data_IF_503272834208
#
_entry.id   IF_503272834208
#
_cell.length_a   1.000
_cell.length_b   1.000
_cell.length_c   1.000
_cell.angle_alpha   90.00
_cell.angle_beta   90.00
_cell.angle_gamma   90.00
#
_symmetry.space_group_name_H-M   'P 1'
#
loop_
_entity.id
_entity.type
_entity.pdbx_description
1 polymer ?
#
# COMPACT_ATOMS: atom_id res chain seq x y z
N UNK A 1 -26.11 44.91 -18.93
CA UNK A 1 -24.78 46.37 -19.64
C UNK A 1 -23.30 45.30 -19.23
N UNK A 2 -23.35 44.33 -20.46
CA UNK A 2 -22.22 45.40 -21.69
C UNK A 2 -20.64 45.45 -21.21
N UNK A 3 -20.37 44.85 -21.49
CA UNK A 3 -19.35 44.58 -22.90
C UNK A 3 -18.10 45.52 -22.59
N UNK A 4 -16.78 44.62 -22.21
CA UNK A 4 -15.53 45.19 -23.83
C UNK A 4 -14.82 44.18 -23.90
N UNK A 5 -14.56 44.13 -24.49
CA UNK A 5 -13.16 42.45 -25.48
C UNK A 5 -11.85 43.01 -25.60
N UNK A 6 -10.90 42.54 -25.09
CA UNK A 6 -9.44 43.08 -26.15
C UNK A 6 -8.42 41.52 -25.69
N UNK A 7 -7.83 41.21 -27.00
CA UNK A 7 -7.00 39.79 -26.77
C UNK A 7 -5.37 40.74 -27.02
N UNK A 8 -4.58 40.54 -26.44
CA UNK A 8 -3.16 40.45 -26.77
C UNK A 8 -2.27 39.46 -26.28
N UNK A 9 -1.92 38.39 -27.16
CA UNK A 9 -0.76 37.31 -27.13
C UNK A 9 0.84 37.58 -27.17
N UNK A 10 1.24 38.09 -25.70
CA UNK A 10 2.90 38.34 -25.78
C UNK A 10 3.43 37.50 -24.65
N UNK A 11 4.45 36.49 -25.26
CA UNK A 11 5.54 35.84 -25.16
C UNK A 11 5.73 34.86 -23.37
N UNK A 12 6.39 33.98 -23.55
CA UNK A 12 6.61 33.42 -22.17
C UNK A 12 7.33 34.11 -21.34
N UNK A 13 6.78 34.44 -20.22
CA UNK A 13 7.29 35.18 -18.99
C UNK A 13 8.20 34.19 -18.23
N UNK A 14 9.25 34.20 -18.08
CA UNK A 14 10.05 33.25 -17.00
C UNK A 14 9.48 33.64 -15.29
N UNK A 15 8.99 32.37 -14.87
CA UNK A 15 8.48 32.55 -13.31
C UNK A 15 9.88 32.64 -12.43
N UNK A 16 9.89 33.57 -11.80
CA UNK A 16 10.99 33.32 -10.51
C UNK A 16 9.99 32.88 -9.53
N UNK A 17 10.62 31.63 -8.79
CA UNK A 17 9.56 31.23 -7.50
C UNK A 17 10.73 31.56 -6.23
N UNK A 18 10.89 32.50 -5.48
CA UNK A 18 11.44 33.09 -4.33
C UNK A 18 10.51 32.09 -3.21
N UNK A 19 11.44 31.44 -2.79
CA UNK A 19 11.21 30.50 -1.49
C UNK A 19 11.88 31.12 -0.33
N UNK A 20 11.03 31.21 0.69
CA UNK A 20 11.14 31.38 1.93
C UNK A 20 11.50 30.37 2.46
N UNK A 21 12.77 30.62 3.42
CA UNK A 21 13.07 29.69 4.99
C UNK A 21 12.77 30.83 6.02
N UNK A 22 11.77 30.19 6.89
CA UNK A 22 11.60 29.71 8.48
C UNK A 22 11.97 29.36 9.30
N UNK A 23 13.36 30.14 10.03
CA UNK A 23 14.03 28.64 11.00
C UNK A 23 13.67 28.47 12.45
N UNK A 24 14.09 27.27 13.27
CA UNK A 24 13.96 27.46 14.63
C UNK A 24 14.71 25.95 14.70
N UNK A 25 15.99 25.90 15.47
CA UNK A 25 16.33 26.56 15.89
C UNK A 25 18.05 26.04 17.07
N UNK A 26 18.76 26.66 17.32
CA UNK A 26 20.17 25.73 18.03
C UNK A 26 19.54 25.34 19.70
N UNK A 27 20.17 24.35 19.93
CA UNK A 27 21.63 24.99 20.76
C UNK A 27 23.27 23.74 20.30
N UNK A 28 24.00 24.42 20.39
CA UNK A 28 25.28 24.55 20.52
C UNK A 28 25.94 23.33 21.55
N UNK A 29 27.39 23.32 21.46
CA UNK A 29 28.36 23.18 21.58
C UNK A 29 29.66 23.00 21.07
N UNK A 30 30.54 24.12 20.76
CA UNK A 30 32.29 23.39 20.64
C UNK A 30 32.88 22.33 20.03
N UNK A 31 34.04 22.56 19.36
CA UNK A 31 35.27 22.92 18.75
C UNK A 31 36.16 22.15 17.98
N UNK A 32 37.00 23.11 17.27
CA UNK A 32 37.60 23.88 16.32
C UNK A 32 37.19 22.52 15.14
N UNK A 33 37.80 23.22 13.99
CA UNK A 33 38.17 24.28 13.25
C UNK A 33 37.83 24.63 11.66
N UNK A 34 38.37 25.73 11.22
CA UNK A 34 37.88 26.10 10.13
C UNK A 34 37.75 25.71 8.69
N UNK A 35 37.47 25.60 7.82
CA UNK A 35 37.91 25.17 6.45
C UNK A 35 37.49 26.56 5.86
N UNK A 36 38.36 27.00 4.94
CA UNK A 36 38.43 27.73 3.61
C UNK A 36 37.53 27.53 2.65
N UNK A 37 36.91 28.14 2.17
CA UNK A 37 35.74 27.87 0.50
C UNK A 37 36.29 28.94 -0.61
N UNK A 38 37.47 28.77 -1.13
CA UNK A 38 37.71 29.64 -2.41
C UNK A 38 36.63 29.24 -3.36
N UNK A 39 36.26 30.34 -3.97
CA UNK A 39 35.28 29.97 -5.11
C UNK A 39 36.28 30.39 -6.72
N UNK A 40 36.10 29.34 -7.39
CA UNK A 40 36.91 29.40 -9.11
C UNK A 40 35.18 29.18 -10.23
N UNK A 41 35.21 30.25 -10.71
CA UNK A 41 34.68 30.48 -11.59
C UNK A 41 34.80 29.64 -13.26
N UNK A 42 34.10 28.26 -13.62
CA UNK A 42 34.72 28.16 -15.05
C UNK A 42 33.94 28.63 -15.82
N UNK A 43 34.42 29.42 -16.65
CA UNK A 43 34.22 30.28 -17.65
C UNK A 43 33.86 29.10 -19.23
N UNK A 44 32.87 29.04 -20.07
CA UNK A 44 32.83 28.45 -20.92
C UNK A 44 33.01 29.66 -22.04
N UNK A 45 33.84 29.20 -23.04
CA UNK A 45 33.92 30.28 -24.21
C UNK A 45 33.14 29.34 -25.33
N UNK A 46 32.35 29.75 -26.60
CA UNK A 46 31.99 28.83 -27.71
C UNK A 46 32.58 29.89 -28.86
N UNK A 47 33.58 28.97 -29.11
CA UNK A 47 33.54 29.30 -30.85
C UNK A 47 32.83 28.73 -31.81
N UNK A 48 32.28 29.26 -32.55
CA UNK A 48 30.96 29.53 -33.74
C UNK A 48 32.24 28.74 -34.70
N UNK A 49 31.04 27.44 -36.10
CA UNK A 49 31.36 28.04 -37.37
C UNK A 49 29.68 28.07 -37.87
N UNK A 50 30.05 28.65 -38.99
CA UNK A 50 29.20 29.17 -39.35
C UNK A 50 28.54 28.91 -40.61
N UNK A 51 27.65 28.14 -41.31
CA UNK A 51 26.88 28.44 -42.27
C UNK A 51 25.36 27.81 -42.11
N UNK A 52 24.51 28.97 -42.27
CA UNK A 52 23.48 28.89 -42.53
C UNK A 52 22.78 28.70 -43.77
N UNK A 53 21.63 28.84 -44.21
CA UNK A 53 20.39 28.16 -44.34
C UNK A 53 19.62 28.01 -45.37
N UNK A 54 19.32 26.69 -45.68
CA UNK A 54 18.01 26.55 -46.85
C UNK A 54 16.98 25.47 -46.36
N UNK A 55 15.87 25.66 -45.92
CA UNK A 55 14.85 24.85 -46.12
C UNK A 55 13.71 25.74 -47.32
N UNK A 56 12.38 25.37 -47.86
CA UNK A 56 12.06 24.07 -47.54
C UNK A 56 11.33 23.42 -48.87
N UNK A 57 10.90 22.34 -48.84
CA UNK A 57 9.63 21.61 -49.38
C UNK A 57 8.78 20.58 -49.01
N UNK A 58 7.48 20.99 -49.44
CA UNK A 58 6.28 20.13 -48.40
C UNK A 58 5.91 19.32 -49.85
N UNK A 59 5.54 17.87 -49.76
CA UNK A 59 4.86 16.79 -50.58
C UNK A 59 4.34 15.73 -49.26
N UNK A 60 3.13 15.60 -49.73
CA UNK A 60 2.00 14.82 -48.80
C UNK A 60 1.88 13.22 -49.28
N UNK A 61 1.56 12.21 -49.16
CA UNK A 61 1.43 11.02 -49.82
C UNK A 61 1.00 9.88 -48.31
N UNK A 62 0.08 9.09 -48.92
CA UNK A 62 -0.70 7.77 -48.01
C UNK A 62 -0.68 6.64 -48.20
N UNK A 63 -0.79 5.78 -47.28
CA UNK A 63 -1.57 4.05 -47.89
C UNK A 63 -0.55 3.08 -48.06
N UNK A 64 -0.60 1.94 -47.32
CA UNK A 64 -0.81 0.46 -48.24
C UNK A 64 -0.08 -0.02 -48.97
N UNK A 65 0.15 -1.13 -47.99
CA UNK A 65 0.21 -2.75 -48.85
C UNK A 65 1.71 -3.46 -48.93
N UNK A 66 2.04 -4.64 -48.52
CA UNK A 66 2.57 -5.48 -48.92
C UNK A 66 4.11 -5.95 -49.13
N UNK A 67 4.47 -6.12 -47.55
CA UNK A 67 5.72 -7.94 -47.88
C UNK A 67 6.00 -8.17 -48.93
N UNK A 68 7.91 -8.16 -48.83
CA UNK A 68 8.03 -9.67 -49.33
C UNK A 68 10.08 -9.60 -48.89
N UNK A 69 10.79 -10.79 -48.31
CA UNK A 69 11.90 -10.75 -47.90
C UNK A 69 13.22 -10.41 -48.79
N UNK A 70 14.52 -10.44 -48.10
CA UNK A 70 15.34 -11.03 -48.48
C UNK A 70 16.55 -9.42 -49.17
N UNK A 71 17.87 -9.67 -48.94
CA UNK A 71 19.24 -9.43 -48.94
C UNK A 71 19.39 -7.69 -49.85
N UNK A 72 19.95 -7.33 -49.11
CA UNK A 72 21.12 -6.45 -49.82
C UNK A 72 22.39 -6.39 -48.67
N UNK A 73 23.49 -6.53 -49.19
CA UNK A 73 24.87 -5.72 -48.22
C UNK A 73 25.07 -4.18 -48.19
N UNK A 74 25.54 -4.08 -47.51
CA UNK A 74 26.51 -2.81 -47.11
C UNK A 74 27.70 -2.86 -47.01
N UNK A 75 28.27 -1.73 -47.82
CA UNK A 75 29.87 -1.66 -47.74
C UNK A 75 30.30 -1.43 -46.40
N UNK A 76 31.77 -1.43 -45.98
CA UNK A 76 32.53 -0.84 -44.90
C UNK A 76 32.82 0.57 -44.98
N UNK A 77 32.36 1.60 -44.43
CA UNK A 77 33.00 3.09 -44.41
C UNK A 77 33.80 3.07 -43.45
N UNK A 78 35.26 3.39 -43.55
CA UNK A 78 36.24 3.63 -42.73
C UNK A 78 36.14 5.13 -41.77
N UNK A 79 36.02 5.11 -40.49
CA UNK A 79 36.65 6.58 -40.05
C UNK A 79 37.09 5.88 -38.69
N UNK A 80 38.52 6.97 -38.33
CA UNK A 80 39.30 5.70 -37.17
C UNK A 80 39.11 6.53 -35.81
N UNK A 81 40.00 6.04 -35.07
CA UNK A 81 39.63 6.53 -33.35
C UNK A 81 39.60 7.97 -33.21
N UNK A 82 38.44 8.09 -32.21
CA UNK A 82 38.46 9.62 -31.45
C UNK A 82 39.51 9.20 -30.37
N UNK A 83 40.32 9.86 -30.20
CA UNK A 83 41.41 9.69 -28.92
C UNK A 83 40.56 10.67 -27.11
N UNK A 84 40.44 9.71 -26.36
CA UNK A 84 40.03 10.55 -25.37
C UNK A 84 41.33 11.17 -24.55
N UNK A 85 41.00 12.34 -24.31
CA UNK A 85 41.90 12.92 -22.92
C UNK A 85 41.71 12.43 -21.37
N UNK A 86 42.50 12.37 -20.60
CA UNK A 86 42.35 11.90 -19.30
C UNK A 86 43.46 13.24 -18.39
N UNK A 87 42.56 13.66 -17.60
CA UNK A 87 43.33 14.56 -16.84
C UNK A 87 43.22 14.05 -15.16
N UNK A 88 44.79 13.99 -14.50
CA UNK A 88 44.79 13.05 -13.22
C UNK A 88 45.47 14.40 -12.46
N UNK A 89 45.06 14.23 -10.98
CA UNK A 89 45.47 14.79 -9.73
C UNK A 89 46.14 13.87 -8.87
N UNK A 90 46.84 14.11 -8.75
CA UNK A 90 47.39 13.06 -7.01
C UNK A 90 47.26 14.20 -5.92
N UNK A 91 46.94 13.63 -4.77
CA UNK A 91 46.79 14.12 -3.29
C UNK A 91 47.62 12.47 -2.43
N UNK A 92 49.12 12.78 -2.23
CA UNK A 92 49.41 11.93 -1.05
C UNK A 92 48.92 12.42 0.36
N UNK A 93 48.63 10.99 1.19
CA UNK A 93 48.48 11.57 2.24
C UNK A 93 49.21 9.93 3.04
N UNK A 94 50.02 10.53 4.27
CA UNK A 94 51.25 9.37 5.15
C UNK A 94 49.91 9.13 6.41
N UNK A 95 49.73 7.74 6.72
CA UNK A 95 49.18 6.65 8.23
C UNK A 95 50.30 6.66 8.85
N UNK A 96 50.19 7.21 10.22
CA UNK A 96 50.90 6.37 11.85
C UNK A 96 50.01 5.14 11.69
N UNK A 97 50.70 4.35 12.50
CA UNK A 97 50.75 3.16 13.04
C UNK A 97 50.30 3.23 14.72
N UNK A 98 48.95 2.85 14.81
CA UNK A 98 48.34 2.59 16.33
C UNK A 98 47.81 0.94 16.68
N UNK A 99 48.12 0.45 17.76
CA UNK A 99 48.49 -0.89 18.35
C UNK A 99 47.40 -2.46 18.39
N UNK A 100 47.86 -3.19 18.47
CA UNK A 100 47.11 -4.55 18.19
C UNK A 100 46.05 -4.71 19.34
N UNK A 101 44.89 -5.28 20.11
CA UNK A 101 44.45 -6.21 20.58
C UNK A 101 43.30 -7.43 20.09
N UNK A 102 43.66 -8.47 20.27
CA UNK A 102 43.04 -9.89 20.62
C UNK A 102 41.75 -10.44 19.35
N UNK A 103 42.06 -10.84 18.90
CA UNK A 103 41.46 -12.37 18.38
C UNK A 103 39.32 -12.04 18.74
N UNK A 104 38.42 -12.39 17.52
CA UNK A 104 37.42 -12.81 17.92
C UNK A 104 36.90 -13.19 16.68
N UNK A 105 36.99 -12.61 15.81
CA UNK A 105 35.89 -12.12 14.56
C UNK A 105 35.75 -12.65 12.89
N UNK A 106 35.32 -12.57 12.34
CA UNK A 106 34.76 -13.05 10.91
C UNK A 106 35.43 -12.25 10.56
N UNK A 107 36.45 -12.17 9.26
CA UNK A 107 36.53 -11.26 8.37
C UNK A 107 35.67 -11.60 7.42
N UNK A 108 35.13 -9.67 7.10
CA UNK A 108 34.43 -9.72 6.36
C UNK A 108 34.91 -8.11 5.65
N UNK A 109 35.60 -8.87 4.29
CA UNK A 109 36.26 -7.77 3.69
C UNK A 109 35.28 -7.24 2.34
N UNK A 110 35.48 -5.64 2.74
CA UNK A 110 34.97 -4.94 1.38
C UNK A 110 35.57 -4.66 0.86
N UNK A 111 35.61 -4.54 -0.65
CA UNK A 111 37.06 -4.05 -1.32
C UNK A 111 36.48 -3.15 -2.19
N UNK A 112 37.59 -1.92 -2.30
CA UNK A 112 37.42 -0.83 -2.43
C UNK A 112 38.30 -0.85 -3.86
N UNK A 113 37.89 -0.74 -4.93
CA UNK A 113 38.45 -0.79 -6.35
C UNK A 113 39.47 0.21 -6.44
N UNK A 114 40.95 -0.40 -6.75
CA UNK A 114 41.90 -0.28 -7.28
C UNK A 114 42.09 0.50 -8.63
N UNK A 115 42.02 1.30 -9.81
CA UNK A 115 42.20 1.15 -10.92
C UNK A 115 44.23 1.24 -11.21
N UNK A 116 44.04 0.44 -12.45
CA UNK A 116 45.42 0.32 -12.97
C UNK A 116 45.56 0.49 -14.50
N UNK A 117 46.19 2.06 -14.64
CA UNK A 117 46.25 2.86 -15.72
C UNK A 117 47.42 1.61 -16.69
N UNK A 118 46.93 1.57 -18.07
CA UNK A 118 47.92 0.61 -19.01
C UNK A 118 48.76 1.61 -20.11
N UNK A 119 50.17 1.86 -19.62
CA UNK A 119 51.04 2.30 -20.51
C UNK A 119 52.62 2.50 -19.77
N UNK A 120 52.91 1.04 -20.24
CA UNK A 120 54.45 1.45 -19.98
C UNK A 120 54.87 0.18 -20.70
N UNK A 121 54.11 -0.49 -22.00
CA UNK A 121 55.24 -1.54 -22.57
C UNK A 121 55.69 -1.02 -24.55
N UNK A 122 56.37 -0.41 -24.54
CA UNK A 122 56.75 -0.09 -26.09
C UNK A 122 58.47 0.52 -25.51
N UNK A 123 59.47 -0.71 -25.58
CA UNK A 123 60.81 -0.21 -26.27
C UNK A 123 61.37 -2.29 -25.34
N UNK A 124 61.57 -2.82 -26.07
CA UNK A 124 62.66 -4.02 -26.17
C UNK A 124 62.93 -4.61 -27.45
N UNK A 125 63.77 -4.75 -27.93
CA UNK A 125 63.93 -5.18 -29.31
C UNK A 125 64.01 -7.26 -29.34
N UNK A 126 63.71 -7.71 -30.45
CA UNK A 126 64.09 -9.18 -30.59
C UNK A 126 65.53 -9.80 -30.61
N UNK A 127 65.47 -10.84 -30.17
CA UNK A 127 66.51 -11.57 -29.91
C UNK A 127 67.54 -11.90 -28.29
N UNK A 128 66.99 -12.37 -27.20
CA UNK A 128 67.35 -12.79 -26.40
C UNK A 128 66.39 -14.50 -25.93
N UNK A 129 65.81 -14.81 -26.78
CA UNK A 129 65.06 -16.50 -26.64
C UNK A 129 65.47 -17.10 -26.29
N UNK A 130 66.19 -17.55 -25.10
CA UNK A 130 66.75 -18.89 -24.16
C UNK A 130 66.49 -18.45 -23.05
N UNK A 131 66.06 -19.49 -21.99
CA UNK A 131 65.61 -19.78 -20.71
C UNK A 131 65.55 -18.48 -20.33
N UNK A 132 64.11 -18.21 -20.09
CA UNK A 132 63.22 -17.79 -18.84
C UNK A 132 62.04 -19.01 -18.20
N UNK A 133 62.80 -19.44 -16.98
CA UNK A 133 61.99 -20.24 -16.66
C UNK A 133 60.13 -20.18 -16.78
N UNK A 134 59.90 -20.94 -17.39
CA UNK A 134 58.21 -21.20 -17.32
C UNK A 134 57.99 -21.60 -15.53
N UNK A 135 57.69 -19.98 -15.00
CA UNK A 135 57.45 -20.33 -13.56
C UNK A 135 56.34 -21.66 -13.44
N UNK A 136 56.44 -22.58 -12.71
CA UNK A 136 55.06 -23.67 -12.94
C UNK A 136 54.25 -22.78 -11.92
N UNK A 137 53.13 -22.42 -12.28
CA UNK A 137 51.80 -22.35 -11.42
C UNK A 137 51.75 -23.59 -10.45
N UNK A 138 51.90 -22.28 -9.40
CA UNK A 138 51.05 -23.59 -8.24
C UNK A 138 50.11 -24.54 -8.19
N UNK A 139 50.26 -25.59 -7.54
CA UNK A 139 48.70 -26.49 -8.13
C UNK A 139 47.50 -25.36 -7.24
N UNK A 140 46.93 -25.57 -8.20
CA UNK A 140 45.42 -24.83 -8.09
C UNK A 140 43.79 -25.41 -8.93
N UNK A 141 42.96 -25.15 -8.36
CA UNK A 141 41.19 -25.14 -9.17
C UNK A 141 41.04 -23.78 -10.00
N UNK A 142 40.60 -24.09 -11.05
CA UNK A 142 39.70 -23.40 -11.90
C UNK A 142 38.28 -23.35 -11.10
N UNK A 143 37.18 -22.15 -10.94
CA UNK A 143 36.28 -21.94 -10.14
C UNK A 143 35.21 -22.85 -11.02
N UNK A 144 34.50 -23.51 -9.84
CA UNK A 144 33.79 -24.60 -10.59
C UNK A 144 32.08 -23.93 -9.38
N UNK A 145 31.30 -24.35 -9.71
CA UNK A 145 29.66 -24.01 -9.25
C UNK A 145 29.35 -25.28 -8.79
N UNK A 146 29.75 -26.27 -8.00
CA UNK A 146 29.13 -27.07 -7.70
C UNK A 146 26.92 -27.19 -7.04
N UNK A 147 26.74 -26.40 -7.21
CA UNK A 147 25.06 -25.77 -6.59
C UNK A 147 24.22 -24.82 -8.06
N UNK A 148 23.36 -24.81 -7.62
CA UNK A 148 22.69 -24.07 -8.25
C UNK A 148 22.36 -22.52 -7.39
N UNK A 149 22.21 -21.21 -8.16
CA UNK A 149 22.19 -20.41 -7.63
C UNK A 149 21.17 -20.44 -6.47
N UNK A 150 21.06 -19.52 -5.32
CA UNK A 150 19.59 -19.77 -4.99
C UNK A 150 19.43 -17.85 -4.44
N UNK A 151 18.45 -18.00 -4.30
CA UNK A 151 17.77 -16.58 -4.15
C UNK A 151 16.86 -17.05 -2.66
N UNK A 152 17.27 -15.83 -1.82
CA UNK A 152 16.11 -15.62 -0.44
C UNK A 152 16.39 -14.08 -0.16
N UNK A 153 15.32 -13.45 0.18
CA UNK A 153 14.40 -12.93 0.86
C UNK A 153 14.96 -12.70 2.30
N UNK A 154 15.21 -11.47 2.62
CA UNK A 154 15.75 -11.18 4.07
C UNK A 154 14.44 -10.32 4.94
N UNK A 155 14.92 -10.22 6.44
CA UNK A 155 13.46 -9.99 6.98
C UNK A 155 13.28 -8.61 6.57
N UNK A 156 14.60 -7.69 6.50
CA UNK A 156 14.56 -6.62 6.02
C UNK A 156 14.01 -6.12 4.42
N UNK A 157 13.58 -7.20 3.99
CA UNK A 157 13.10 -6.55 2.85
C UNK A 157 13.96 -6.88 1.62
N UNK A 158 15.10 -6.67 1.72
CA UNK A 158 16.32 -7.22 0.61
C UNK A 158 16.56 -8.56 0.35
N UNK A 159 17.11 -8.80 -0.95
CA UNK A 159 17.10 -10.17 -1.58
C UNK A 159 18.48 -10.35 -1.85
N UNK A 160 19.01 -11.64 -1.15
CA UNK A 160 20.43 -12.07 -1.47
C UNK A 160 20.34 -13.31 -2.32
N UNK A 161 20.60 -13.25 -4.03
CA UNK A 161 21.57 -13.96 -4.50
C UNK A 161 22.63 -15.02 -3.85
N UNK A 162 22.57 -15.74 -3.82
CA UNK A 162 23.56 -16.74 -3.40
C UNK A 162 24.67 -17.85 -4.47
N UNK A 163 25.76 -17.58 -4.58
CA UNK A 163 25.95 -19.01 -5.54
C UNK A 163 27.12 -19.67 -5.08
N UNK A 164 27.36 -20.50 -4.63
CA UNK A 164 28.23 -21.21 -3.94
C UNK A 164 29.43 -22.00 -4.58
N UNK A 165 30.83 -21.94 -4.83
CA UNK A 165 31.83 -22.54 -5.26
C UNK A 165 32.97 -22.89 -4.94
N UNK A 166 33.67 -23.66 -5.56
CA UNK A 166 34.94 -24.16 -5.16
C UNK A 166 35.82 -23.44 -6.37
N UNK A 167 37.40 -22.84 -5.44
CA UNK A 167 38.60 -22.16 -6.32
C UNK A 167 39.65 -22.34 -5.70
N UNK A 168 40.76 -22.44 -6.15
CA UNK A 168 42.29 -22.36 -5.08
C UNK A 168 42.96 -21.38 -6.75
N UNK A 169 43.52 -20.25 -6.48
CA UNK A 169 43.60 -19.49 -5.11
C UNK A 169 42.47 -18.20 -4.94
N UNK A 170 42.36 -18.20 -4.34
CA UNK A 170 40.82 -17.28 -3.97
C UNK A 170 41.01 -16.17 -5.58
N UNK A 171 39.44 -16.50 -5.77
CA UNK A 171 38.95 -15.65 -6.98
C UNK A 171 38.94 -14.49 -6.82
N UNK A 172 38.85 -13.59 -8.06
CA UNK A 172 37.71 -12.55 -8.19
C UNK A 172 36.04 -12.95 -8.52
N UNK A 173 35.39 -11.95 -8.25
CA UNK A 173 34.11 -11.75 -8.39
C UNK A 173 33.26 -10.45 -8.99
N UNK A 174 32.40 -10.83 -10.44
CA UNK A 174 32.05 -9.81 -10.81
C UNK A 174 30.29 -10.32 -11.09
N UNK A 175 29.41 -9.27 -10.46
CA UNK A 175 27.82 -9.57 -10.86
C UNK A 175 27.55 -8.79 -12.38
N UNK A 176 26.59 -9.39 -12.92
CA UNK A 176 25.92 -9.13 -13.93
C UNK A 176 24.91 -8.92 -13.72
N UNK A 177 23.73 -8.06 -14.44
CA UNK A 177 22.49 -7.90 -14.68
C UNK A 177 21.93 -7.77 -15.88
N UNK A 178 21.77 -8.91 -16.74
CA UNK A 178 21.64 -9.31 -18.40
C UNK A 178 23.09 -8.91 -18.45
N UNK A 179 23.63 -8.14 -19.58
CA UNK A 179 24.89 -7.52 -19.84
C UNK A 179 25.60 -6.80 -18.92
N UNK A 180 25.00 -6.13 -18.25
CA UNK A 180 25.67 -4.46 -17.60
C UNK A 180 26.47 -5.36 -16.35
N UNK A 181 27.41 -4.87 -15.85
CA UNK A 181 27.89 -5.18 -14.98
C UNK A 181 27.72 -4.17 -13.39
N UNK A 182 27.06 -5.43 -12.38
CA UNK A 182 26.47 -4.90 -10.95
C UNK A 182 27.79 -4.16 -10.38
N UNK A 183 27.98 -2.93 -10.39
CA UNK A 183 29.24 -2.25 -9.35
C UNK A 183 28.58 -2.02 -8.02
N UNK A 184 29.54 -1.73 -7.26
CA UNK A 184 28.90 -2.31 -5.37
C UNK A 184 28.67 -0.45 -5.59
N UNK A 185 27.16 -0.78 -4.53
CA UNK A 185 27.07 0.68 -4.26
C UNK A 185 25.57 0.94 -4.36
N UNK A 186 25.16 2.12 -3.77
CA UNK A 186 23.51 2.21 -3.96
C UNK A 186 22.85 1.48 -3.17
N UNK A 187 21.20 0.46 -4.29
CA UNK A 187 20.86 -0.58 -3.42
C UNK A 187 21.48 -2.24 -3.64
N UNK A 188 22.53 -1.70 -4.63
CA UNK A 188 23.57 -3.49 -4.93
C UNK A 188 24.83 -3.58 -3.65
N UNK A 189 25.01 -4.25 -3.44
CA UNK A 189 26.18 -4.61 -2.84
C UNK A 189 26.54 -6.08 -2.87
N UNK A 190 27.74 -6.41 -3.16
CA UNK A 190 27.88 -8.21 -3.16
C UNK A 190 29.40 -8.27 -2.23
N UNK A 191 29.46 -9.26 -1.76
CA UNK A 191 30.82 -10.41 -0.64
C UNK A 191 31.27 -11.43 -1.58
N UNK A 192 32.68 -11.88 -1.33
CA UNK A 192 32.67 -13.47 -1.32
C UNK A 192 32.62 -13.91 0.23
N UNK A 193 32.51 -14.78 0.41
CA UNK A 193 32.47 -15.63 1.53
C UNK A 193 33.11 -16.71 1.77
N UNK A 194 34.67 -16.59 2.62
CA UNK A 194 35.50 -17.76 2.72
C UNK A 194 34.67 -19.17 3.59
N UNK A 195 34.44 -20.51 3.12
CA UNK A 195 33.47 -21.62 3.62
C UNK A 195 34.80 -22.61 4.06
N UNK A 196 36.18 -22.56 3.99
CA UNK A 196 37.10 -23.52 3.89
C UNK A 196 37.01 -24.56 2.76
N UNK A 197 38.11 -25.03 2.76
CA UNK A 197 38.03 -26.39 1.66
C UNK A 197 38.21 -26.10 0.43
N UNK A 198 38.69 -24.63 0.35
CA UNK A 198 38.88 -24.16 -1.13
C UNK A 198 37.18 -23.63 -1.78
N UNK A 199 36.34 -23.91 -0.91
CA UNK A 199 35.21 -23.42 -0.78
C UNK A 199 34.50 -21.86 -0.50
N UNK A 200 33.63 -21.18 -1.21
CA UNK A 200 33.74 -19.74 -0.87
C UNK A 200 31.41 -19.95 -1.43
N UNK A 201 31.16 -18.76 -0.63
CA UNK A 201 29.83 -18.32 -0.78
C UNK A 201 29.61 -16.79 -1.66
N UNK A 202 29.74 -16.64 -3.36
CA UNK A 202 29.23 -15.28 -3.66
C UNK A 202 27.94 -14.85 -3.30
N UNK A 203 28.10 -13.47 -2.79
CA UNK A 203 26.42 -12.94 -2.22
C UNK A 203 25.77 -11.74 -2.77
N UNK A 204 25.59 -11.61 -3.93
CA UNK A 204 24.89 -10.62 -3.80
C UNK A 204 23.84 -9.83 -3.49
N UNK A 205 23.83 -8.81 -2.74
CA UNK A 205 22.44 -8.00 -2.01
C UNK A 205 22.14 -7.08 -2.96
N UNK A 206 20.51 -7.02 -2.88
CA UNK A 206 19.58 -5.72 -3.39
C UNK A 206 18.77 -5.55 -2.30
N UNK A 207 18.72 -4.03 -2.26
CA UNK A 207 17.69 -3.37 -1.44
C UNK A 207 16.79 -2.63 -2.09
N UNK A 208 15.79 -2.65 -1.48
CA UNK A 208 14.54 -1.80 -1.97
C UNK A 208 14.05 -2.54 -3.32
N UNK A 209 13.81 -3.96 -3.31
CA UNK A 209 13.27 -4.72 -4.21
C UNK A 209 12.51 -4.29 -5.36
N UNK A 210 12.68 -3.96 -6.74
CA UNK A 210 11.52 -3.63 -7.57
C UNK A 210 11.33 -4.76 -8.51
N UNK A 211 10.11 -4.20 -9.02
CA UNK A 211 9.61 -5.49 -10.27
C UNK A 211 10.90 -5.59 -11.32
N UNK A 212 11.35 -4.24 -11.61
CA UNK A 212 12.20 -3.84 -12.78
C UNK A 212 13.17 -4.95 -12.38
N UNK A 213 13.55 -5.22 -10.94
CA UNK A 213 14.83 -6.33 -10.67
C UNK A 213 14.98 -7.99 -10.64
N UNK A 214 13.47 -8.32 -11.53
CA UNK A 214 13.56 -9.35 -12.24
C UNK A 214 13.96 -9.00 -13.53
N UNK A 215 14.62 -11.06 -13.54
CA UNK A 215 15.29 -11.00 -15.11
C UNK A 215 16.99 -11.77 -14.81
N UNK A 216 17.34 -12.31 -16.37
CA UNK A 216 18.79 -12.58 -15.72
C UNK A 216 19.85 -11.75 -15.17
N UNK A 217 20.14 -12.67 -14.02
CA UNK A 217 21.86 -12.73 -13.28
C UNK A 217 22.74 -13.19 -13.81
N UNK A 218 23.83 -12.91 -14.04
CA UNK A 218 24.94 -13.85 -13.68
C UNK A 218 26.13 -13.29 -12.87
N UNK A 219 26.55 -14.34 -11.95
CA UNK A 219 28.04 -14.49 -11.36
C UNK A 219 28.90 -15.05 -12.12
N UNK A 220 30.08 -14.30 -12.34
CA UNK A 220 30.96 -14.77 -13.20
C UNK A 220 32.63 -14.49 -12.30
N UNK A 221 33.21 -15.88 -11.88
CA UNK A 221 34.74 -15.81 -11.55
C UNK A 221 35.56 -16.38 -11.82
N UNK A 222 36.79 -15.47 -11.62
CA UNK A 222 37.66 -15.76 -12.09
C UNK A 222 39.09 -16.13 -11.47
N UNK A 223 39.75 -16.86 -11.55
CA UNK A 223 41.28 -16.85 -11.24
C UNK A 223 42.55 -17.46 -11.72
N UNK A 224 43.68 -17.66 -11.73
CA UNK A 224 44.88 -17.97 -12.32
C UNK A 224 44.71 -19.27 -13.56
N UNK A 225 43.91 -20.43 -12.79
CA UNK A 225 43.48 -21.84 -13.07
C UNK A 225 42.42 -21.18 -14.18
N UNK A 226 41.71 -20.31 -14.32
CA UNK A 226 40.45 -20.65 -15.29
C UNK A 226 39.17 -19.58 -14.96
N UNK A 227 38.13 -19.73 -15.49
CA UNK A 227 36.86 -18.64 -15.35
C UNK A 227 35.76 -19.29 -15.13
N UNK A 228 34.72 -19.50 -14.22
CA UNK A 228 33.13 -19.47 -14.09
C UNK A 228 32.29 -19.00 -14.17
N UNK A 229 30.91 -19.08 -14.69
CA UNK A 229 29.82 -18.25 -14.51
C UNK A 229 28.76 -19.36 -13.72
N UNK A 230 27.99 -18.64 -12.97
CA UNK A 230 26.84 -18.92 -12.59
C UNK A 230 25.53 -18.45 -13.36
N UNK A 231 24.78 -18.68 -13.91
CA UNK A 231 23.72 -17.75 -14.45
C UNK A 231 22.43 -18.32 -13.55
N UNK A 232 21.87 -16.99 -13.46
CA UNK A 232 20.34 -17.05 -12.71
C UNK A 232 19.22 -16.24 -13.81
N UNK A 233 17.90 -16.72 -13.25
CA UNK A 233 16.59 -16.21 -14.08
C UNK A 233 15.70 -15.72 -12.62
N UNK A 234 16.13 -14.85 -11.88
CA UNK A 234 15.11 -14.20 -10.91
C UNK A 234 13.88 -13.87 -11.37
N UNK A 235 13.01 -14.78 -10.70
CA UNK A 235 11.09 -14.05 -10.50
C UNK A 235 11.06 -13.91 -9.44
N UNK A 236 10.23 -12.75 -9.19
CA UNK A 236 10.04 -12.38 -8.13
C UNK A 236 8.68 -12.81 -7.61
N UNK A 237 7.97 -14.15 -8.23
CA UNK A 237 7.05 -14.64 -7.39
C UNK A 237 7.63 -15.76 -6.40
N UNK A 238 7.14 -15.76 -5.55
CA UNK A 238 7.29 -16.04 -3.75
C UNK A 238 8.33 -15.02 -2.81
N UNK A 239 8.26 -13.99 -3.55
CA UNK A 239 9.41 -12.85 -2.78
C UNK A 239 7.79 -12.01 -1.99
N UNK A 240 8.23 -11.47 -0.73
CA UNK A 240 7.48 -11.08 0.02
C UNK A 240 5.72 -10.88 -0.12
N UNK A 241 4.97 -11.42 0.42
CA UNK A 241 3.69 -10.65 0.73
C UNK A 241 2.92 -9.59 1.02
N UNK A 242 2.49 -8.29 1.06
CA UNK A 242 1.66 -6.91 0.85
C UNK A 242 2.12 -7.13 2.10
N UNK A 243 3.10 -5.74 2.85
CA UNK A 243 3.24 -5.26 4.28
C UNK A 243 1.87 -4.58 4.70
N UNK A 244 1.71 -3.51 5.71
CA UNK A 244 0.99 -2.56 6.04
C UNK A 244 2.30 -1.39 5.76
N UNK A 245 1.84 -0.20 4.97
CA UNK A 245 2.64 0.75 5.25
C UNK A 245 2.05 1.62 6.54
N UNK A 246 0.76 1.41 6.90
CA UNK A 246 0.02 2.18 8.16
C UNK A 246 -0.82 1.53 8.47
N UNK A 247 -1.30 1.84 9.92
CA UNK A 247 -2.35 0.91 10.43
C UNK A 247 -3.90 1.19 9.86
N UNK A 248 -4.30 0.65 9.20
CA UNK A 248 -6.12 0.49 8.56
C UNK A 248 -6.76 1.78 9.41
N UNK A 249 -7.75 2.59 9.00
CA UNK A 249 -8.28 3.86 9.35
C UNK A 249 -9.51 3.51 9.16
N UNK A 250 -10.85 4.02 9.85
CA UNK A 250 -11.58 4.45 9.65
C UNK A 250 -11.91 5.89 9.57
N UNK A 251 -12.63 6.83 8.82
CA UNK A 251 -12.85 8.30 8.86
C UNK A 251 -14.01 8.29 8.26
N UNK A 252 -14.62 10.09 8.45
CA UNK A 252 -15.79 10.61 7.79
C UNK A 252 -15.37 11.61 6.71
N UNK A 253 -16.39 11.84 5.92
CA UNK A 253 -16.29 12.97 5.43
C UNK A 253 -18.08 13.37 5.05
N UNK A 254 -18.03 14.66 4.19
CA UNK A 254 -19.52 15.24 4.50
C UNK A 254 -20.30 15.43 5.70
N UNK A 255 -19.82 15.99 6.51
CA UNK A 255 -20.06 16.34 7.75
C UNK A 255 -20.95 14.28 8.45
N UNK A 256 -19.62 13.44 8.02
CA UNK A 256 -20.82 12.18 8.41
C UNK A 256 -20.99 11.15 7.09
N UNK A 257 -22.33 12.00 6.59
CA UNK A 257 -22.80 11.35 5.02
C UNK A 257 -21.89 10.23 4.91
N UNK A 258 -20.24 10.23 4.43
CA UNK A 258 -20.00 9.38 3.77
C UNK A 258 -18.55 8.91 4.94
N UNK A 259 -19.08 7.37 5.15
CA UNK A 259 -17.94 6.38 6.32
C UNK A 259 -16.86 6.09 4.55
N UNK A 260 -15.77 6.61 5.36
CA UNK A 260 -14.66 5.55 4.35
C UNK A 260 -13.38 4.59 5.43
N UNK A 261 -14.07 3.21 5.04
CA UNK A 261 -12.58 2.36 5.53
C UNK A 261 -11.12 2.61 4.69
N UNK A 262 -9.91 2.56 5.02
CA UNK A 262 -9.05 3.61 4.05
C UNK A 262 -7.86 2.11 4.65
N UNK A 263 -6.66 1.38 3.49
CA UNK A 263 -6.15 0.66 3.57
C UNK A 263 -4.66 0.77 2.86
N UNK A 264 -3.32 1.12 3.11
CA UNK A 264 -2.71 0.91 2.42
C UNK A 264 -1.41 -0.03 2.67
N UNK A 265 -1.13 -0.50 1.45
CA UNK A 265 -0.09 -2.19 1.20
C UNK A 265 1.21 -1.68 0.37
N UNK A 266 2.19 -1.98 0.94
CA UNK A 266 3.49 -1.65 0.00
C UNK A 266 3.56 -3.16 -0.65
N UNK A 267 3.84 -3.62 -1.88
CA UNK A 267 4.08 -4.90 -2.26
C UNK A 267 4.48 -4.57 -3.64
N UNK A 268 5.95 -5.44 -3.88
CA UNK A 268 6.43 -5.26 -5.30
C UNK A 268 5.94 -5.46 -6.06
N UNK A 269 5.48 -6.56 -5.85
CA UNK A 269 4.41 -7.22 -6.93
C UNK A 269 3.19 -7.07 -7.12
N UNK A 270 2.08 -6.27 -8.00
CA UNK A 270 0.96 -5.66 -8.18
C UNK A 270 -0.31 -6.34 -7.02
N UNK A 271 -0.65 -6.21 -5.77
CA UNK A 271 -1.82 -6.96 -5.45
C UNK A 271 -3.28 -6.77 -5.89
N UNK A 272 -4.10 -7.77 -5.79
CA UNK A 272 -5.69 -7.49 -6.39
C UNK A 272 -5.75 -7.23 -4.49
N UNK A 273 -7.02 -6.58 -4.75
CA UNK A 273 -7.68 -6.21 -3.63
C UNK A 273 -9.42 -6.73 -3.08
N UNK A 274 -9.51 -7.61 -2.20
CA UNK A 274 -10.56 -7.78 -2.30
C UNK A 274 -11.50 -6.99 -0.76
N UNK A 275 -12.79 -6.44 -0.62
CA UNK A 275 -13.39 -6.15 0.49
C UNK A 275 -14.66 -7.24 0.62
N UNK A 276 -14.60 -7.69 1.98
CA UNK A 276 -15.45 -8.25 2.79
C UNK A 276 -16.25 -7.87 3.93
N UNK A 277 -17.68 -8.22 3.75
CA UNK A 277 -18.57 -7.95 5.25
C UNK A 277 -18.90 -9.35 5.42
N UNK A 278 -18.96 -9.68 6.83
CA UNK A 278 -18.75 -11.42 7.22
C UNK A 278 -18.16 -12.17 5.78
N UNK A 279 -18.87 -13.13 5.61
CA UNK A 279 -18.72 -13.92 4.65
C UNK A 279 -18.70 -13.65 3.19
N UNK A 280 -19.72 -12.33 3.38
CA UNK A 280 -19.85 -11.74 1.53
C UNK A 280 -18.87 -10.45 0.79
N UNK A 281 -18.77 -10.95 0.18
CA UNK A 281 -17.70 -10.19 -1.29
C UNK A 281 -18.82 -8.92 -1.11
N UNK A 282 -18.07 -7.36 -0.65
CA UNK A 282 -18.82 -6.25 -1.01
C UNK A 282 -18.81 -6.12 -2.57
N UNK A 283 -19.52 -5.81 -3.22
CA UNK A 283 -19.90 -5.16 -4.52
C UNK A 283 -20.28 -3.91 -4.68
N UNK A 284 -20.15 -3.03 -5.72
CA UNK A 284 -19.90 -1.86 -5.43
C UNK A 284 -21.38 -1.08 -6.01
N UNK A 285 -22.02 -0.10 -5.98
CA UNK A 285 -23.28 0.25 -5.85
C UNK A 285 -23.50 1.79 -5.92
N UNK A 286 -24.63 2.50 -5.91
CA UNK A 286 -25.12 3.88 -5.65
C UNK A 286 -24.05 4.68 -4.66
N UNK A 287 -24.59 3.80 -3.17
CA UNK A 287 -24.00 4.04 -2.06
C UNK A 287 -22.71 3.27 -1.79
N UNK A 288 -22.37 2.29 -2.51
CA UNK A 288 -20.99 1.89 -1.84
C UNK A 288 -19.84 1.70 -3.07
N UNK A 289 -18.77 2.17 -2.73
CA UNK A 289 -17.69 2.69 -3.94
C UNK A 289 -15.96 1.78 -3.45
N UNK A 290 -15.63 1.11 -4.13
CA UNK A 290 -13.94 0.30 -3.73
C UNK A 290 -13.10 1.68 -4.77
N UNK A 291 -12.26 2.16 -4.00
CA UNK A 291 -11.48 3.30 -4.74
C UNK A 291 -9.85 2.44 -4.66
N UNK A 292 -9.32 2.07 -5.91
CA UNK A 292 -7.92 1.78 -5.80
C UNK A 292 -7.12 2.26 -6.41
N UNK A 293 -5.68 2.39 -5.73
CA UNK A 293 -5.26 4.04 -6.28
C UNK A 293 -3.90 3.21 -6.27
N UNK A 294 -2.97 3.52 -7.18
CA UNK A 294 -0.98 3.49 -7.13
C UNK A 294 -0.55 4.14 -6.57
N UNK A 295 0.40 4.72 -5.68
CA UNK A 295 0.98 5.60 -5.00
C UNK A 295 2.39 5.45 -5.11
N UNK A 296 3.14 6.63 -5.83
CA UNK A 296 4.90 5.44 -5.46
C UNK A 296 5.20 4.76 -4.51
N UNK A 297 6.84 4.61 -4.97
CA UNK A 297 7.43 3.61 -4.15
C UNK A 297 6.44 2.28 -4.05
N UNK A 298 5.87 1.61 -4.82
CA UNK A 298 4.93 0.33 -4.94
C UNK A 298 3.59 0.28 -3.30
N UNK A 299 3.38 1.37 -3.43
CA UNK A 299 2.53 1.80 -2.61
C UNK A 299 1.17 1.58 -3.07
N UNK A 300 -0.30 0.84 -2.55
CA UNK A 300 -1.72 0.32 -3.29
C UNK A 300 -2.30 1.29 -2.10
N UNK A 301 -3.12 1.92 -2.51
CA UNK A 301 -4.28 2.70 -1.51
C UNK A 301 -5.34 1.51 -2.15
N UNK A 302 -5.57 1.35 -1.11
CA UNK A 302 -7.61 0.62 -1.34
C UNK A 302 -8.41 1.16 -0.51
N UNK A 303 -9.46 2.14 -0.77
CA UNK A 303 -10.41 2.31 0.50
C UNK A 303 -11.87 2.07 -0.01
N UNK A 304 -13.00 1.71 0.76
CA UNK A 304 -14.21 1.18 0.61
C UNK A 304 -15.25 2.25 1.17
N UNK A 305 -15.62 3.29 0.61
CA UNK A 305 -16.72 4.14 0.64
C UNK A 305 -18.13 4.45 0.93
N UNK A 306 -18.85 4.25 2.06
CA UNK A 306 -19.88 4.14 2.09
C UNK A 306 -21.37 5.45 2.65
N UNK A 307 -21.74 5.89 1.74
CA UNK A 307 -22.60 6.76 1.63
C UNK A 307 -24.03 6.70 2.91
N UNK A 308 -24.84 7.61 3.52
CA UNK A 308 -25.68 7.52 4.29
C UNK A 308 -25.67 6.33 5.03
N UNK A 309 -24.19 5.98 5.98
CA UNK A 309 -24.01 4.77 6.21
C UNK A 309 -25.18 4.32 7.26
N UNK A 310 -25.89 3.62 7.88
CA UNK A 310 -26.69 3.00 8.51
C UNK A 310 -26.24 1.92 9.60
N UNK A 311 -27.00 1.75 10.87
CA UNK A 311 -26.85 0.89 11.67
C UNK A 311 -26.77 -0.42 11.53
N UNK A 312 -28.24 -0.59 10.92
CA UNK A 312 -28.42 -1.82 10.66
C UNK A 312 -28.26 -2.72 9.09
N UNK A 313 -27.64 -2.17 8.18
CA UNK A 313 -26.89 -2.52 6.74
C UNK A 313 -25.26 -1.90 7.15
N UNK A 314 -24.71 -1.45 7.81
CA UNK A 314 -23.01 -0.87 7.85
C UNK A 314 -22.48 -1.10 9.15
N UNK A 315 -22.93 -1.70 10.06
CA UNK A 315 -22.52 -1.84 11.17
C UNK A 315 -21.90 -3.65 11.04
N UNK A 316 -20.90 -3.46 12.01
CA UNK A 316 -20.34 -4.79 12.09
C UNK A 316 -18.76 -4.79 11.63
N UNK A 317 -18.48 -6.15 11.33
CA UNK A 317 -16.73 -5.67 10.58
C UNK A 317 -16.89 -5.85 8.99
N UNK A 318 -16.07 -5.38 8.27
CA UNK A 318 -15.13 -5.37 7.26
C UNK A 318 -13.81 -5.74 7.23
N UNK A 319 -13.36 -6.63 6.11
CA UNK A 319 -12.30 -7.31 6.13
C UNK A 319 -11.53 -6.84 4.42
N UNK A 320 -10.67 -6.05 4.51
CA UNK A 320 -9.77 -5.53 3.17
C UNK A 320 -8.95 -6.85 2.86
N UNK A 321 -8.39 -7.80 2.09
CA UNK A 321 -7.70 -8.23 1.76
C UNK A 321 -6.89 -7.86 0.60
N UNK A 322 -5.52 -7.96 0.99
CA UNK A 322 -4.58 -7.16 -0.01
C UNK A 322 -3.74 -8.71 -0.28
N UNK A 323 -3.84 -9.56 -1.72
CA UNK A 323 -3.56 -10.82 -2.09
C UNK A 323 -2.02 -10.41 -3.44
N UNK A 324 -1.21 -10.49 -3.68
CA UNK A 324 -0.03 -11.52 -4.51
C UNK A 324 0.17 -12.36 -4.72
N UNK A 325 0.85 -13.14 -5.17
CA UNK A 325 1.54 -14.83 -5.77
C UNK A 325 2.15 -14.91 -4.30
N UNK A 326 2.60 -14.31 -3.58
CA UNK A 326 3.82 -14.56 -2.94
C UNK A 326 2.94 -14.68 -1.11
N UNK A 327 1.62 -14.00 -1.18
CA UNK A 327 0.94 -14.30 0.00
C UNK A 327 -0.43 -13.32 0.46
N UNK A 328 -0.89 -13.10 1.18
CA UNK A 328 -2.01 -12.28 1.52
C UNK A 328 -1.80 -11.20 2.81
N UNK A 329 -2.27 -10.36 2.70
CA UNK A 329 -2.22 -9.38 4.08
C UNK A 329 -3.69 -9.02 4.31
N UNK A 330 -4.29 -8.84 5.67
CA UNK A 330 -5.38 -8.88 5.70
C UNK A 330 -6.19 -7.56 6.54
N UNK A 331 -6.21 -6.28 6.48
CA UNK A 331 -7.12 -5.42 7.34
C UNK A 331 -8.47 -5.89 7.62
N UNK A 332 -8.37 -5.67 9.28
CA UNK A 332 -10.13 -5.62 9.45
C UNK A 332 -10.67 -4.49 10.38
N UNK A 333 -11.82 -3.93 10.00
CA UNK A 333 -12.72 -2.95 10.52
C UNK A 333 -13.36 -3.59 11.22
N UNK A 334 -13.82 -2.33 12.25
CA UNK A 334 -15.03 -2.64 13.17
C UNK A 334 -16.06 -1.73 12.83
N UNK A 335 -16.80 -1.34 12.08
CA UNK A 335 -17.53 -0.06 12.44
C UNK A 335 -19.20 -0.20 13.50
N UNK A 336 -18.95 0.57 14.06
CA UNK A 336 -19.76 1.14 15.37
C UNK A 336 -20.32 2.01 15.57
N UNK A 337 -21.54 2.04 15.36
CA UNK A 337 -22.12 3.42 15.55
C UNK A 337 -23.28 3.70 17.12
N UNK A 338 -21.85 4.62 17.22
CA UNK A 338 -22.40 5.50 18.45
C UNK A 338 -23.41 6.32 18.91
N UNK A 339 -24.45 5.66 19.59
CA UNK A 339 -26.00 6.35 20.06
C UNK A 339 -25.78 7.81 20.47
N UNK A 340 -25.91 9.05 19.69
CA UNK A 340 -25.50 10.31 20.49
C UNK A 340 -26.01 10.17 21.82
N UNK A 341 -25.32 11.34 22.43
CA UNK A 341 -25.50 11.58 24.08
C UNK A 341 -26.71 12.08 24.40
N UNK A 342 -27.39 11.76 24.90
CA UNK A 342 -28.69 12.06 24.96
C UNK A 342 -30.30 11.67 24.30
N UNK A 343 -29.92 10.82 23.19
CA UNK A 343 -30.62 10.07 22.55
C UNK A 343 -31.48 9.42 23.18
N UNK A 344 -32.57 8.60 22.76
CA UNK A 344 -33.16 7.72 23.46
C UNK A 344 -32.67 6.58 23.35
N UNK A 345 -33.24 5.93 24.20
CA UNK A 345 -32.45 4.27 24.73
C UNK A 345 -33.31 3.53 25.42
N UNK A 346 -33.22 2.40 25.52
CA UNK A 346 -34.30 1.51 26.11
C UNK A 346 -33.47 0.80 27.48
N UNK A 347 -34.54 1.18 28.44
CA UNK A 347 -33.95 1.01 29.79
C UNK A 347 -33.84 -0.65 30.35
N UNK A 348 -35.67 -1.20 29.47
CA UNK A 348 -35.64 -2.60 29.83
C UNK A 348 -36.39 -3.13 28.33
N UNK A 349 -36.39 -4.70 28.44
CA UNK A 349 -36.67 -5.32 27.73
C UNK A 349 -38.44 -4.49 27.18
N UNK A 350 -38.89 -4.79 26.04
CA UNK A 350 -40.68 -4.26 26.22
C UNK A 350 -41.52 -5.11 26.74
N UNK A 351 -42.35 -4.82 26.99
CA UNK A 351 -43.50 -6.21 27.46
C UNK A 351 -44.67 -5.43 27.14
N UNK A 352 -45.59 -6.23 26.70
CA UNK A 352 -47.59 -6.59 27.11
C UNK A 352 -47.49 -7.18 27.96
N UNK A 353 -48.46 -6.38 29.22
CA UNK A 353 -48.97 -6.31 30.22
C UNK A 353 -50.87 -6.75 30.12
N UNK A 354 -51.40 -7.37 30.35
CA UNK A 354 -52.96 -7.46 30.85
C UNK A 354 -53.33 -6.54 32.20
N UNK A 355 -54.13 -5.50 32.28
CA UNK A 355 -54.17 -4.95 33.55
C UNK A 355 -55.62 -4.65 33.21
N UNK A 356 -56.43 -4.47 34.44
CA UNK A 356 -57.18 -3.34 34.73
C UNK A 356 -57.47 -2.32 34.40
N UNK A 357 -58.15 -1.22 33.84
CA UNK A 357 -58.36 -0.02 33.25
C UNK A 357 -58.81 0.73 34.29
N UNK A 358 -58.60 2.12 34.48
CA UNK A 358 -59.60 2.65 35.40
C UNK A 358 -60.98 2.57 35.58
N UNK A 359 -61.70 2.55 34.37
CA UNK A 359 -63.10 2.12 34.38
C UNK A 359 -63.50 0.63 34.72
N UNK A 360 -62.54 -0.40 35.63
CA UNK A 360 -62.90 -1.64 35.77
C UNK A 360 -62.79 -2.70 34.44
N UNK A 361 -62.83 -2.18 33.33
CA UNK A 361 -62.39 -2.64 32.05
C UNK A 361 -61.30 -3.82 31.85
N UNK A 362 -60.98 -4.84 31.32
CA UNK A 362 -59.78 -5.32 31.13
C UNK A 362 -59.33 -4.49 30.05
N UNK A 363 -58.35 -4.35 29.95
CA UNK A 363 -57.20 -3.52 28.82
C UNK A 363 -55.67 -4.25 28.54
N UNK A 364 -55.20 -4.22 27.35
CA UNK A 364 -53.84 -4.67 26.83
C UNK A 364 -52.73 -3.20 27.35
N UNK A 365 -51.68 -3.59 27.90
CA UNK A 365 -51.23 -2.31 28.13
C UNK A 365 -49.46 -2.96 27.13
N UNK A 366 -49.16 -1.98 26.38
CA UNK A 366 -47.72 -2.03 26.15
C UNK A 366 -47.27 -1.59 26.67
N UNK A 367 -45.71 -1.68 27.68
CA UNK A 367 -44.80 -0.65 28.09
C UNK A 367 -43.20 -0.89 28.03
N UNK A 368 -43.09 0.84 27.66
CA UNK A 368 -41.72 0.86 27.51
C UNK A 368 -41.08 1.70 28.31
N UNK A 369 -39.63 1.08 29.39
CA UNK A 369 -39.24 1.70 29.63
C UNK A 369 -37.80 2.50 28.40
N UNK A 370 -37.65 3.59 29.12
CA UNK A 370 -36.60 4.34 28.22
C UNK A 370 -35.90 5.53 29.13
N UNK A 371 -34.74 6.17 28.64
CA UNK A 371 -34.00 6.99 29.16
C UNK A 371 -33.86 8.03 27.48
N UNK A 372 -34.28 9.68 27.53
CA UNK A 372 -33.76 10.34 26.78
C UNK A 372 -33.87 11.78 27.67
N UNK A 373 -33.08 12.52 26.77
CA UNK A 373 -32.66 14.24 27.19
C UNK A 373 -33.74 14.56 26.53
N UNK A 374 -34.21 15.79 27.25
CA UNK A 374 -35.39 16.63 27.28
C UNK A 374 -35.87 16.38 25.89
N UNK A 375 -37.87 16.29 26.70
CA UNK A 375 -38.99 16.64 25.59
C UNK A 375 -38.85 15.26 24.51
N UNK A 376 -38.79 14.07 24.82
CA UNK A 376 -39.22 13.02 24.00
C UNK A 376 -40.60 12.67 23.48
N UNK A 377 -40.65 13.02 22.02
CA UNK A 377 -42.29 12.75 21.45
C UNK A 377 -42.23 11.01 21.47
N UNK A 378 -43.23 10.54 21.49
CA UNK A 378 -43.62 9.30 21.93
C UNK A 378 -44.97 9.02 20.25
N UNK A 379 -44.02 7.99 19.69
CA UNK A 379 -44.91 7.77 18.49
C UNK A 379 -45.18 6.25 18.46
N UNK A 380 -46.81 5.91 18.12
CA UNK A 380 -47.37 4.54 18.46
C UNK A 380 -47.95 4.10 16.66
N UNK A 381 -47.44 3.23 16.06
CA UNK A 381 -48.00 2.99 14.97
C UNK A 381 -48.37 1.22 15.20
N UNK A 382 -49.50 1.45 14.43
CA UNK A 382 -50.54 0.26 14.84
C UNK A 382 -49.56 -1.20 13.48
N UNK A 383 -50.42 -2.63 13.80
CA UNK A 383 -50.31 -3.63 13.12
C UNK A 383 -50.30 -3.54 11.42
N UNK A 384 -50.84 -2.32 10.65
CA UNK A 384 -51.07 -1.60 9.51
C UNK A 384 -50.24 -0.64 9.12
N UNK A 385 -49.41 -0.43 9.85
CA UNK A 385 -48.44 0.62 9.41
C UNK A 385 -48.71 2.08 10.22
N UNK A 386 -50.13 2.38 10.30
CA UNK A 386 -50.83 3.77 11.01
C UNK A 386 -50.45 4.48 12.26
N UNK A 387 -49.97 5.47 12.41
CA UNK A 387 -49.59 6.23 13.46
C UNK A 387 -51.15 6.26 14.33
N UNK A 388 -50.70 6.05 15.52
CA UNK A 388 -51.94 5.88 16.08
C UNK A 388 -52.57 7.07 16.62
N UNK A 389 -54.31 7.41 17.56
CA UNK A 389 -54.29 8.64 17.98
C UNK A 389 -55.30 7.86 19.17
N UNK A 390 -55.29 8.70 20.33
CA UNK A 390 -56.13 8.38 21.37
C UNK A 390 -57.31 8.39 20.95
N UNK A 391 -58.38 7.55 21.46
CA UNK A 391 -59.66 7.11 21.75
C UNK A 391 -60.02 6.63 22.65
N UNK A 392 -61.53 5.98 22.80
CA UNK A 392 -62.14 5.45 23.99
C UNK A 392 -61.42 4.40 23.96
N UNK A 393 -60.77 3.42 23.42
CA UNK A 393 -60.27 2.53 23.46
C UNK A 393 -58.66 2.34 23.71
N UNK A 394 -58.26 3.80 23.36
CA UNK A 394 -56.98 3.74 23.13
C UNK A 394 -55.91 5.16 23.98
N UNK A 395 -55.60 4.63 24.85
CA UNK A 395 -55.16 6.12 25.29
C UNK A 395 -52.68 5.66 25.48
N UNK A 396 -52.69 7.05 25.69
CA UNK A 396 -51.23 6.96 25.24
C UNK A 396 -51.25 7.32 26.85
N UNK A 397 -49.78 7.31 27.56
CA UNK A 397 -49.25 7.73 28.94
C UNK A 397 -48.25 7.82 28.69
N UNK A 398 -46.98 8.96 29.30
CA UNK A 398 -45.84 9.12 29.47
C UNK A 398 -45.71 9.71 31.02
N UNK A 399 -45.05 8.74 31.38
CA UNK A 399 -44.75 9.19 32.67
C UNK A 399 -43.42 8.83 33.12
N UNK A 400 -42.58 9.94 34.26
CA UNK A 400 -41.33 9.76 34.40
C UNK A 400 -40.94 7.92 35.31
N UNK A 401 -39.87 7.87 35.29
CA UNK A 401 -39.89 6.50 36.16
C UNK A 401 -38.39 6.51 36.85
N UNK A 402 -38.99 7.16 38.14
CA UNK A 402 -37.99 7.37 39.12
C UNK A 402 -36.36 7.53 38.90
N UNK A 403 -35.66 7.87 37.81
CA UNK A 403 -34.47 7.81 37.79
C UNK A 403 -34.30 9.34 36.89
N UNK A 404 -32.88 9.81 36.75
CA UNK A 404 -33.07 11.35 35.77
C UNK A 404 -32.98 10.74 34.24
N UNK A 405 -33.91 11.59 33.91
CA UNK A 405 -34.31 11.31 32.24
C UNK A 405 -34.66 9.92 31.93
N UNK A 406 -35.12 9.25 32.75
CA UNK A 406 -35.92 8.14 32.60
C UNK A 406 -37.79 7.86 32.74
N UNK A 407 -37.85 7.59 31.82
CA UNK A 407 -39.57 7.64 31.23
C UNK A 407 -39.86 6.11 30.78
N UNK A 408 -41.26 6.04 31.10
CA UNK A 408 -42.63 4.89 30.79
C UNK A 408 -43.65 4.83 29.70
N UNK A 409 -43.09 4.75 27.99
CA UNK A 409 -44.42 5.21 27.54
C UNK A 409 -45.06 3.77 28.18
N UNK A 410 -46.68 3.78 27.60
CA UNK A 410 -47.47 3.15 27.50
C UNK A 410 -48.76 3.64 26.73
N UNK A 411 -49.02 1.90 26.05
CA UNK A 411 -50.40 2.18 25.12
C UNK A 411 -51.25 1.57 25.66
N UNK A 412 -52.23 1.42 26.53
CA UNK A 412 -53.33 1.20 26.63
C UNK A 412 -54.54 1.17 25.65
N UNK A 413 -54.81 -0.38 25.40
CA UNK A 413 -56.09 -0.93 24.40
C UNK A 413 -57.10 -1.61 25.03
N UNK A 414 -57.86 -0.95 25.24
CA UNK A 414 -59.79 -1.52 25.42
C UNK A 414 -60.31 -1.92 24.69
N UNK A 415 -61.12 -3.26 25.07
CA UNK A 415 -61.97 -3.58 24.26
C UNK A 415 -61.34 -4.19 23.02
N UNK A 416 -59.85 -4.81 23.33
CA UNK A 416 -59.20 -5.60 22.17
C UNK A 416 -59.86 -6.58 21.89
N UNK A 417 -59.53 -6.81 20.39
CA UNK A 417 -60.23 -8.23 19.51
C UNK A 417 -59.72 -8.60 19.33
N UNK A 418 -59.62 -10.15 18.48
CA UNK A 418 -58.45 -11.10 17.58
C UNK A 418 -58.01 -9.93 16.35
N UNK A 419 -58.71 -9.33 15.85
CA UNK A 419 -58.53 -8.30 14.98
C UNK A 419 -57.04 -7.20 15.07
N UNK A 420 -57.21 -7.36 16.29
CA UNK A 420 -56.42 -6.29 16.97
C UNK A 420 -54.81 -6.67 17.26
N UNK A 421 -54.73 -8.01 16.90
CA UNK A 421 -53.40 -8.64 16.67
C UNK A 421 -52.38 -8.46 15.78
N UNK A 422 -51.18 -8.48 16.28
CA UNK A 422 -50.04 -7.87 15.25
C UNK A 422 -48.58 -6.88 15.77
N UNK A 423 -47.90 -6.56 14.80
CA UNK A 423 -47.02 -6.09 15.23
C UNK A 423 -46.89 -4.44 15.43
N UNK A 424 -46.75 -4.13 16.54
CA UNK A 424 -47.16 -2.42 16.89
C UNK A 424 -45.30 -2.11 17.05
N UNK A 425 -45.12 -1.02 16.90
CA UNK A 425 -44.03 0.05 16.68
C UNK A 425 -44.35 1.34 17.36
N UNK A 426 -42.96 1.48 18.20
CA UNK A 426 -43.35 2.61 18.93
C UNK A 426 -41.86 3.33 18.31
N UNK A 427 -41.79 4.57 18.42
CA UNK A 427 -41.02 5.28 17.90
C UNK A 427 -40.91 6.33 18.86
N UNK A 428 -39.55 7.03 19.44
CA UNK A 428 -39.35 7.72 20.10
C UNK A 428 -38.56 8.55 20.00
N UNK A 429 -38.56 10.36 19.83
CA UNK A 429 -37.75 10.82 19.28
C UNK A 429 -37.13 11.95 20.20
N UNK A 430 -36.08 12.40 19.88
CA UNK A 430 -35.85 13.94 20.86
C UNK A 430 -34.61 14.57 19.45
N UNK A 431 -34.20 15.88 20.47
CA UNK A 431 -33.08 16.79 19.38
C UNK A 431 -32.51 15.72 19.16
N UNK A 432 -31.82 15.34 20.01
CA UNK A 432 -30.23 14.16 20.10
C UNK A 432 -30.48 12.82 18.96
N UNK A 433 -31.39 12.49 18.54
CA UNK A 433 -31.94 11.44 17.98
C UNK A 433 -33.47 10.73 18.27
N UNK A 434 -33.32 9.61 17.64
CA UNK A 434 -34.61 8.37 17.65
C UNK A 434 -33.91 6.87 18.22
N UNK A 435 -35.25 6.23 18.44
CA UNK A 435 -34.95 4.53 18.66
C UNK A 435 -36.56 4.36 18.59
N UNK A 436 -36.09 3.22 18.28
CA UNK A 436 -37.71 1.95 17.83
C UNK A 436 -37.74 0.75 18.07
N UNK A 437 -38.54 0.31 18.58
CA UNK A 437 -38.66 -0.96 19.13
C UNK A 437 -40.18 -1.54 18.88
N UNK A 438 -40.54 -2.66 18.84
CA UNK A 438 -41.74 -3.28 18.05
C UNK A 438 -42.15 -4.66 18.98
N UNK A 439 -43.52 -5.10 19.44
CA UNK A 439 -44.01 -5.95 19.88
C UNK A 439 -44.98 -6.47 19.62
N UNK A 440 -45.00 -8.03 19.36
CA UNK A 440 -46.57 -8.42 18.81
C UNK A 440 -47.05 -8.79 19.31
N UNK A 441 -48.43 -8.37 19.09
CA UNK A 441 -49.51 -8.86 20.22
C UNK A 441 -50.51 -10.14 19.29
N UNK A 442 -50.17 -10.98 20.53
CA UNK A 442 -51.68 -12.40 20.14
C UNK A 442 -52.84 -12.11 20.76
N UNK A 443 -53.95 -12.33 20.27
CA UNK A 443 -54.94 -12.71 20.82
C UNK A 443 -55.84 -13.51 20.29
N UNK A 444 -55.77 -14.60 21.10
CA UNK A 444 -56.69 -15.69 20.59
C UNK A 444 -58.24 -15.25 20.78
N UNK A 445 -58.87 -15.53 19.70
CA UNK A 445 -60.27 -15.97 19.91
C UNK A 445 -61.03 -16.49 20.70
N UNK A 446 -62.36 -16.61 20.71
CA UNK A 446 -62.41 -18.03 21.21
C UNK A 446 -63.22 -19.15 20.08
N UNK A 447 -62.51 -20.67 20.29
CA UNK A 447 -62.97 -21.80 19.92
C UNK A 447 -64.62 -21.68 19.03
N UNK A 448 -64.87 -21.55 18.01
CA UNK A 448 -65.59 -21.62 17.07
C UNK A 448 -66.50 -22.89 17.62
N UNK A 449 -67.12 -23.28 18.74
CA UNK A 449 -67.95 -24.19 19.45
C UNK A 449 -69.28 -24.58 18.81
N UNK A 450 -69.14 -24.78 17.73
CA UNK A 450 -70.25 -24.82 16.42
C UNK A 450 -71.41 -25.81 17.09
N UNK A 451 -72.28 -25.18 18.04
CA UNK A 451 -73.58 -25.41 18.42
C UNK A 451 -74.24 -25.35 17.04
N UNK A 452 -74.66 -26.21 16.67
CA UNK A 452 -75.68 -26.29 15.22
C UNK A 452 -76.69 -27.40 16.31
N UNK A 453 -77.57 -26.34 17.20
CA UNK A 453 -78.89 -26.71 17.48
C UNK A 453 -79.91 -25.83 16.83
N UNK A 454 -80.33 -27.19 15.77
CA UNK A 454 -81.75 -26.80 16.12
C UNK A 454 -82.72 -26.76 14.45
N UNK A 455 -83.10 -28.26 13.46
CA UNK A 455 -84.35 -27.93 13.19
C UNK A 455 -84.72 -27.15 11.45
N UNK A 456 -84.24 -28.51 10.64
CA UNK A 456 -85.48 -28.45 9.98
C UNK A 456 -86.39 -29.64 9.76
N UNK A 457 -87.56 -29.64 9.51
CA UNK A 457 -88.43 -30.74 9.55
C UNK A 457 -89.15 -31.36 8.16
#
# INVERSE_FOLDING_TARGET
>A
ESTSTECEARGPRRAKSTLRIIGVSEPKASLPFDVVVENEILKMSTVNDDQGPKTPRVSTASAEDLNTSEDESIEAFNRGPIKQASISVEVTGTVEPTPPLAAGDKETRVFTNREFSVEELSDLEDDQLTSRSAAAMPEGKAPHFPQQPVARQNDDGSLELECFLEAAPLPDIKWFYDTTEIKQGGRFSYRLDNKGNDAFSAVLQIKDLADSDAGAYRCAIVNPHGKGNANFNLKLTGFSSPTFVEKPQISSRDDGRVMVMEFRAKSILKPTFVWQKGEEIVAESDRVKIVLREEPNQVYYAALEIREPTKEKDAGQFVCTAKNESGKLTATFTVKFEVPQGAPTFTRKPQILQKTSDSGDPAIVFDIGFQADRNPEVIWINAKGKKMKESTRIKFNLSPDGGANTFTAQLELKNYKAKDSGTYTCNIKNDAGEANVELTLNIEGPLDDGADDGSEA
#
